data_IF_989839924408
#
_entry.id   IF_989839924408
#
_cell.length_a   1.000
_cell.length_b   1.000
_cell.length_c   1.000
_cell.angle_alpha   90.00
_cell.angle_beta   90.00
_cell.angle_gamma   90.00
#
_symmetry.space_group_name_H-M   'P 1'
#
loop_
_entity.id
_entity.type
_entity.pdbx_description
1 polymer ?
#
# COMPACT_ATOMS: atom_id res chain seq x y z
N UNK A 1 -25.23 -29.23 -6.35
CA UNK A 1 -24.57 -29.41 -6.85
C UNK A 1 -23.18 -28.29 -6.61
N UNK A 2 -22.24 -28.23 -5.23
CA UNK A 2 -20.96 -27.85 -4.97
C UNK A 2 -20.14 -29.20 -5.43
N UNK A 3 -19.31 -28.16 -6.60
CA UNK A 3 -17.97 -28.72 -7.45
C UNK A 3 -17.01 -29.36 -6.18
N UNK A 4 -16.68 -30.49 -6.24
CA UNK A 4 -15.71 -30.92 -4.56
C UNK A 4 -14.21 -30.38 -4.98
N UNK A 5 -13.94 -29.39 -4.07
CA UNK A 5 -12.26 -29.11 -3.78
C UNK A 5 -11.66 -30.30 -3.59
N UNK A 6 -11.99 -31.33 -4.45
CA UNK A 6 -10.76 -32.56 -4.35
C UNK A 6 -9.48 -32.57 -5.76
N UNK A 7 -8.95 -31.81 -5.56
CA UNK A 7 -7.67 -31.88 -7.12
C UNK A 7 -6.55 -30.74 -7.21
N UNK A 8 -6.70 -29.68 -6.03
CA UNK A 8 -5.88 -28.59 -6.59
C UNK A 8 -5.17 -28.07 -5.14
N UNK A 9 -4.19 -28.63 -5.05
CA UNK A 9 -3.71 -28.55 -3.77
C UNK A 9 -2.74 -27.67 -4.01
N UNK A 10 -1.83 -27.17 -3.91
CA UNK A 10 -1.83 -25.55 -4.51
C UNK A 10 -1.66 -24.68 -6.00
N UNK A 11 -1.14 -23.52 -5.92
CA UNK A 11 -1.02 -22.41 -6.96
C UNK A 11 -0.34 -23.32 -8.01
N UNK A 12 0.56 -23.94 -7.68
CA UNK A 12 1.38 -25.00 -8.43
C UNK A 12 0.73 -25.53 -9.72
N UNK A 13 -0.31 -26.31 -8.38
CA UNK A 13 -0.41 -27.72 -9.47
C UNK A 13 -1.31 -27.05 -10.01
N UNK A 14 -2.17 -25.83 -9.85
CA UNK A 14 -3.24 -25.14 -10.65
C UNK A 14 -2.70 -25.43 -11.87
N UNK A 15 -1.53 -24.32 -11.83
CA UNK A 15 -0.79 -23.92 -12.97
C UNK A 15 -0.35 -24.64 -14.02
N UNK A 16 0.41 -25.71 -13.45
CA UNK A 16 0.92 -27.06 -14.26
C UNK A 16 -0.22 -27.62 -14.82
N UNK A 17 -1.64 -28.19 -13.99
CA UNK A 17 -2.03 -28.88 -14.68
C UNK A 17 -2.93 -28.25 -16.13
N UNK A 18 -3.73 -27.14 -15.56
CA UNK A 18 -4.60 -26.11 -16.59
C UNK A 18 -3.71 -25.06 -17.21
N UNK A 19 -2.56 -24.33 -16.82
CA UNK A 19 -2.77 -23.48 -17.60
C UNK A 19 -1.31 -23.52 -18.17
N UNK A 20 -0.18 -24.23 -17.94
CA UNK A 20 1.03 -25.01 -19.04
C UNK A 20 0.85 -26.15 -20.05
N UNK A 21 -0.72 -26.69 -19.50
CA UNK A 21 -0.99 -27.67 -21.02
C UNK A 21 -1.84 -27.00 -21.72
N UNK A 22 -2.38 -25.79 -21.71
CA UNK A 22 -3.04 -25.52 -22.06
C UNK A 22 -2.63 -24.57 -23.66
N UNK A 23 -3.27 -25.15 -24.63
CA UNK A 23 -2.40 -24.93 -26.15
C UNK A 23 -3.12 -23.56 -26.35
N UNK A 24 -3.79 -22.88 -25.70
CA UNK A 24 -4.05 -21.14 -26.42
C UNK A 24 -2.87 -20.47 -25.51
N UNK A 25 -2.43 -21.16 -24.17
CA UNK A 25 -1.19 -20.24 -23.64
C UNK A 25 -0.11 -20.73 -24.44
N UNK A 26 0.31 -21.62 -24.67
CA UNK A 26 1.48 -21.97 -25.81
C UNK A 26 1.46 -21.33 -27.12
N UNK A 27 0.33 -21.54 -27.52
CA UNK A 27 0.42 -21.04 -28.55
C UNK A 27 -0.03 -19.45 -29.10
N UNK A 28 -0.25 -18.79 -27.58
CA UNK A 28 -0.12 -17.17 -27.88
C UNK A 28 0.31 -16.18 -27.10
N UNK A 29 1.06 -16.80 -25.80
CA UNK A 29 1.88 -16.14 -25.04
C UNK A 29 3.58 -16.52 -25.62
N UNK A 30 4.33 -15.46 -26.13
CA UNK A 30 5.01 -16.18 -26.97
C UNK A 30 6.40 -16.35 -26.36
N UNK A 31 6.64 -15.90 -25.08
CA UNK A 31 7.68 -16.02 -23.90
C UNK A 31 7.35 -17.53 -23.86
N UNK A 32 6.37 -17.72 -23.85
CA UNK A 32 6.50 -19.75 -23.19
C UNK A 32 7.50 -20.71 -23.60
N UNK A 33 8.22 -20.54 -25.16
CA UNK A 33 8.92 -20.98 -25.28
C UNK A 33 10.79 -20.83 -24.93
N UNK A 34 10.45 -19.53 -23.90
CA UNK A 34 11.94 -19.29 -23.50
C UNK A 34 12.14 -19.97 -21.62
N UNK A 35 13.10 -20.34 -21.75
CA UNK A 35 13.49 -21.21 -20.07
C UNK A 35 13.43 -19.85 -19.02
N UNK A 36 13.56 -18.91 -19.32
CA UNK A 36 13.51 -17.97 -18.54
C UNK A 36 11.86 -17.24 -17.97
N UNK A 37 11.05 -17.97 -18.98
CA UNK A 37 9.71 -17.89 -18.54
C UNK A 37 8.75 -18.36 -17.99
N UNK A 38 9.21 -19.51 -17.94
CA UNK A 38 8.71 -20.85 -16.36
C UNK A 38 9.22 -20.84 -15.06
N UNK A 39 10.80 -20.29 -14.97
CA UNK A 39 11.45 -19.41 -14.15
C UNK A 39 10.92 -18.63 -13.83
N UNK A 40 10.46 -17.60 -14.40
CA UNK A 40 9.92 -16.30 -13.74
C UNK A 40 8.36 -16.73 -13.41
N UNK A 41 7.21 -17.60 -13.75
CA UNK A 41 6.37 -18.12 -13.20
C UNK A 41 6.74 -19.16 -11.70
N UNK A 42 7.60 -19.64 -11.71
CA UNK A 42 7.66 -20.70 -10.61
C UNK A 42 8.26 -19.56 -9.79
N UNK A 43 8.99 -18.54 -10.46
CA UNK A 43 9.38 -17.52 -8.82
C UNK A 43 8.19 -16.56 -8.06
N UNK A 44 7.08 -16.37 -9.16
CA UNK A 44 5.68 -15.72 -8.77
C UNK A 44 4.97 -16.72 -8.13
N UNK A 45 4.85 -17.69 -8.31
CA UNK A 45 4.21 -18.88 -7.13
C UNK A 45 4.69 -18.79 -5.90
N UNK A 46 5.96 -18.82 -5.85
CA UNK A 46 6.87 -19.20 -5.04
C UNK A 46 6.88 -17.84 -4.11
N UNK A 47 6.82 -16.77 -4.79
CA UNK A 47 6.54 -15.75 -4.39
C UNK A 47 5.47 -15.05 -3.45
N UNK A 48 4.16 -15.87 -4.24
CA UNK A 48 2.74 -15.88 -3.45
C UNK A 48 2.89 -16.92 -2.34
N UNK A 49 3.46 -18.13 -2.60
CA UNK A 49 3.51 -18.73 -1.55
C UNK A 49 4.09 -18.38 -0.46
N UNK A 50 4.97 -17.54 0.12
CA UNK A 50 5.95 -17.28 0.90
C UNK A 50 5.00 -15.87 1.64
N UNK A 51 3.96 -15.10 0.96
CA UNK A 51 3.55 -14.72 1.47
C UNK A 51 1.39 -14.59 1.35
N UNK A 52 1.43 -16.09 1.29
CA UNK A 52 0.51 -16.98 1.50
C UNK A 52 -0.58 -16.36 2.37
N UNK A 53 -0.39 -15.62 3.65
CA UNK A 53 -1.51 -15.36 5.03
C UNK A 53 -1.20 -14.14 4.23
N UNK A 54 -1.12 -12.90 3.96
CA UNK A 54 -1.26 -11.73 3.76
C UNK A 54 -1.91 -11.52 2.20
N UNK A 55 -1.18 -12.36 1.18
CA UNK A 55 -1.51 -11.90 -0.37
C UNK A 55 -3.07 -12.00 -0.28
N UNK A 56 -4.02 -12.55 -0.01
CA UNK A 56 -5.47 -12.43 -0.33
C UNK A 56 -5.91 -10.95 -0.04
N UNK A 57 -5.04 -10.60 1.48
CA UNK A 57 -5.31 -9.02 2.00
C UNK A 57 -4.84 -7.55 1.10
N UNK A 58 -3.75 -8.19 1.19
CA UNK A 58 -3.15 -7.41 -0.31
C UNK A 58 -3.25 -7.24 -1.48
N UNK A 59 -4.07 -8.37 -2.02
CA UNK A 59 -5.17 -7.88 -3.13
C UNK A 59 -6.51 -7.05 -3.59
N UNK A 60 -6.98 -7.29 -1.84
CA UNK A 60 -8.07 -6.42 -1.08
C UNK A 60 -7.39 -4.84 -1.00
N UNK A 61 -6.02 -5.01 -1.03
CA UNK A 61 -5.82 -2.97 -1.25
C UNK A 61 -5.23 -3.09 -2.70
N UNK A 62 -4.86 -4.16 -3.83
CA UNK A 62 -4.30 -3.57 -4.81
C UNK A 62 -5.51 -2.79 -5.62
N UNK A 63 -7.10 -3.79 -5.75
CA UNK A 63 -8.41 -3.63 -6.22
C UNK A 63 -8.52 -1.89 -5.84
N UNK A 64 -8.44 -1.27 -4.98
CA UNK A 64 -8.78 -0.09 -4.70
C UNK A 64 -7.68 0.96 -5.72
N UNK A 65 -6.10 0.55 -5.84
CA UNK A 65 -5.94 1.25 -6.26
C UNK A 65 -5.81 1.07 -7.93
N UNK A 66 -6.21 -0.48 -8.54
CA UNK A 66 -6.42 -0.12 -9.74
C UNK A 66 -7.88 0.62 -10.23
N UNK A 67 -9.13 0.87 -9.39
CA UNK A 67 -9.57 1.18 -9.35
C UNK A 67 -9.85 3.04 -9.74
N UNK A 68 -8.43 3.36 -9.15
CA UNK A 68 -8.27 4.29 -8.95
C UNK A 68 -7.67 4.79 -10.16
N UNK A 69 -7.25 4.18 -11.09
CA UNK A 69 -6.86 4.11 -12.35
C UNK A 69 -7.84 3.74 -13.18
N UNK A 70 -9.02 2.95 -13.10
CA UNK A 70 -9.83 3.23 -13.85
C UNK A 70 -10.93 4.46 -13.71
N UNK A 71 -10.46 5.18 -12.62
CA UNK A 71 -11.41 6.44 -12.52
C UNK A 71 -10.40 7.02 -13.00
N UNK A 72 -9.18 7.34 -13.27
CA UNK A 72 -8.25 8.50 -14.40
C UNK A 72 -8.81 8.32 -15.56
N UNK A 73 -8.59 7.38 -16.16
CA UNK A 73 -8.97 6.97 -17.22
C UNK A 73 -10.35 6.75 -17.96
N UNK A 74 -11.05 6.75 -17.11
CA UNK A 74 -12.59 7.15 -17.25
C UNK A 74 -12.82 8.88 -17.58
N UNK A 75 -11.78 9.31 -17.02
CA UNK A 75 -12.07 10.99 -16.85
C UNK A 75 -11.40 12.31 -17.36
N UNK A 76 -10.27 10.74 -19.03
CA UNK A 76 -9.33 11.48 -19.71
C UNK A 76 -8.38 12.51 -19.00
N UNK A 77 -7.45 11.96 -17.66
CA UNK A 77 -6.36 12.30 -16.71
C UNK A 77 -7.21 13.78 -16.01
N UNK A 78 -8.42 14.01 -16.07
CA UNK A 78 -8.98 15.34 -15.13
C UNK A 78 -9.60 14.80 -14.14
N UNK A 79 -9.16 13.77 -13.34
CA UNK A 79 -10.35 13.33 -12.30
C UNK A 79 -10.33 14.35 -11.00
N UNK A 80 -11.46 14.79 -10.64
CA UNK A 80 -11.55 15.66 -9.62
C UNK A 80 -11.31 15.06 -8.53
N UNK A 81 -12.00 13.78 -8.58
CA UNK A 81 -11.71 12.93 -6.60
C UNK A 81 -10.19 12.41 -6.57
N UNK A 82 -9.00 13.07 -7.17
CA UNK A 82 -7.43 12.03 -7.20
C UNK A 82 -7.70 11.99 -5.73
N UNK A 83 -7.30 13.44 -4.88
CA UNK A 83 -6.80 13.85 -3.44
C UNK A 83 -7.38 12.67 -2.79
N UNK A 84 -8.73 13.01 -2.83
CA UNK A 84 -9.39 11.96 -1.95
C UNK A 84 -9.41 10.29 -2.21
N UNK A 85 -9.18 9.86 -3.23
CA UNK A 85 -9.04 8.35 -3.61
C UNK A 85 -7.75 8.22 -2.78
N UNK A 86 -7.05 8.85 -3.28
CA UNK A 86 -5.38 8.75 -2.86
C UNK A 86 -5.22 9.06 -1.56
N UNK A 87 -5.62 9.60 -0.40
CA UNK A 87 -5.82 9.41 1.07
C UNK A 87 -6.54 8.53 1.28
N UNK A 88 -7.95 7.67 0.90
CA UNK A 88 -8.64 6.65 1.40
C UNK A 88 -7.65 5.50 0.79
N UNK A 89 -7.28 5.16 0.22
CA UNK A 89 -6.02 4.35 -0.85
C UNK A 89 -5.05 4.34 0.68
N UNK A 90 -4.34 5.50 1.45
CA UNK A 90 -3.30 5.64 1.92
C UNK A 90 -4.13 5.11 3.16
N UNK A 91 -4.97 5.29 3.88
CA UNK A 91 -5.76 5.20 4.90
C UNK A 91 -5.45 3.56 5.19
N UNK A 92 -6.37 2.72 3.96
CA UNK A 92 -6.77 1.52 3.81
C UNK A 92 -5.46 0.36 3.40
N UNK A 93 -4.51 1.17 2.75
CA UNK A 93 -2.89 0.27 3.40
C UNK A 93 -2.11 0.52 4.39
N UNK A 94 -2.49 1.63 4.95
CA UNK A 94 -1.96 1.70 6.45
C UNK A 94 -2.64 0.86 7.13
N UNK A 95 -4.04 0.88 7.23
CA UNK A 95 -4.61 -0.12 7.74
C UNK A 95 -4.50 -1.83 8.16
N UNK A 96 -4.57 -2.14 6.54
CA UNK A 96 -3.39 -3.80 5.84
C UNK A 96 -2.72 -3.81 6.94
N UNK A 97 -1.37 -2.58 6.72
CA UNK A 97 -0.03 -2.93 7.17
C UNK A 97 -0.41 -3.27 9.19
N UNK A 98 -1.49 -2.65 9.98
CA UNK A 98 -1.44 -2.72 10.78
C UNK A 98 -2.13 -3.84 11.99
N UNK A 99 -3.06 -3.97 10.44
CA UNK A 99 -3.91 -5.40 11.14
C UNK A 99 -3.43 -6.98 10.95
N UNK A 100 -2.33 -6.66 9.89
CA UNK A 100 -2.05 -7.92 9.75
C UNK A 100 -0.42 -8.48 10.05
N UNK A 101 0.02 -7.04 11.12
CA UNK A 101 1.49 -7.22 11.37
C UNK A 101 2.22 -7.29 10.77
N UNK A 102 2.00 -6.65 9.40
CA UNK A 102 2.81 -6.88 8.16
C UNK A 102 4.55 -6.52 8.48
N UNK A 103 5.64 -7.24 8.02
CA UNK A 103 7.09 -7.06 8.66
C UNK A 103 7.17 -6.69 7.28
N UNK A 104 7.16 -5.13 7.20
CA UNK A 104 7.24 -4.34 5.89
C UNK A 104 8.72 -4.14 5.72
N UNK A 105 9.86 -4.92 6.00
CA UNK A 105 11.33 -5.25 5.91
C UNK A 105 11.50 -6.48 5.31
N UNK A 106 10.67 -7.63 5.89
CA UNK A 106 10.64 -9.14 5.34
C UNK A 106 10.74 -9.38 4.00
N UNK A 107 11.83 -9.95 3.23
CA UNK A 107 12.23 -10.70 2.42
C UNK A 107 11.39 -10.70 1.23
N UNK A 108 10.31 -11.11 1.41
CA UNK A 108 9.41 -11.76 0.88
C UNK A 108 8.28 -10.85 0.07
N UNK A 109 8.24 -9.57 1.58
CA UNK A 109 7.12 -8.29 1.26
C UNK A 109 7.63 -7.31 0.46
N UNK A 110 9.38 -6.92 0.53
CA UNK A 110 9.89 -6.20 -0.36
C UNK A 110 10.14 -6.17 -1.94
N UNK A 111 9.86 -7.53 -2.16
CA UNK A 111 9.37 -7.85 -3.02
C UNK A 111 7.95 -8.01 -4.19
N UNK A 112 6.91 -7.84 -3.32
CA UNK A 112 5.85 -7.48 -3.60
C UNK A 112 5.12 -5.76 -3.25
N UNK A 113 5.78 -5.13 -2.32
CA UNK A 113 5.55 -3.47 -2.31
C UNK A 113 5.61 -2.73 -3.43
N UNK A 114 6.45 -2.93 -3.87
CA UNK A 114 6.70 -2.12 -5.15
C UNK A 114 5.27 -1.81 -6.40
N UNK A 115 4.85 -2.85 -6.54
CA UNK A 115 3.86 -3.20 -7.15
C UNK A 115 2.64 -1.94 -6.42
N UNK A 116 2.43 -1.66 -5.05
CA UNK A 116 1.54 -0.94 -4.73
C UNK A 116 2.40 0.49 -4.95
N UNK A 117 3.70 0.75 -4.35
CA UNK A 117 4.35 1.84 -4.17
C UNK A 117 4.68 2.58 -5.25
N UNK A 118 4.97 1.77 -5.96
CA UNK A 118 5.42 2.56 -8.00
C UNK A 118 4.23 2.93 -8.42
N UNK A 119 3.19 1.58 -8.27
CA UNK A 119 1.77 2.18 -8.89
C UNK A 119 1.16 3.39 -8.03
N UNK A 120 1.43 3.79 -6.79
CA UNK A 120 0.54 4.77 -6.00
C UNK A 120 1.57 6.35 -6.78
N UNK A 121 2.81 6.10 -6.93
CA UNK A 121 3.56 6.94 -7.37
C UNK A 121 3.44 7.47 -8.53
N UNK A 122 3.29 6.37 -9.51
CA UNK A 122 3.14 6.79 -10.84
C UNK A 122 1.17 7.28 -10.87
N UNK A 123 0.25 6.83 -10.28
CA UNK A 123 -0.97 7.49 -9.94
C UNK A 123 -0.80 9.25 -9.60
N UNK A 124 0.10 9.35 -8.91
CA UNK A 124 0.35 10.68 -8.23
C UNK A 124 0.28 11.49 -9.32
N UNK A 125 1.38 10.90 -10.35
CA UNK A 125 2.12 11.85 -11.24
C UNK A 125 1.05 11.77 -12.41
N UNK A 126 0.20 11.16 -12.58
CA UNK A 126 -0.87 11.01 -13.80
C UNK A 126 -1.98 12.41 -13.32
N UNK A 127 -2.22 12.05 -12.15
CA UNK A 127 -3.51 12.36 -12.03
C UNK A 127 -3.49 13.73 -11.70
N UNK A 128 -2.36 14.51 -11.16
CA UNK A 128 -2.18 15.88 -11.13
C UNK A 128 -1.57 16.90 -12.88
N UNK A 129 -1.41 16.11 -13.97
CA UNK A 129 -1.25 16.42 -14.95
C UNK A 129 0.37 16.71 -14.56
N UNK A 130 1.26 16.37 -13.51
CA UNK A 130 2.56 17.10 -13.03
C UNK A 130 2.55 17.89 -11.67
N UNK A 131 1.80 18.34 -11.82
CA UNK A 131 1.50 19.72 -10.33
C UNK A 131 1.46 18.87 -9.49
N UNK A 132 1.87 19.39 -8.11
CA UNK A 132 2.02 18.67 -6.79
C UNK A 132 1.46 19.22 -6.31
N UNK A 133 -0.23 18.28 -5.83
CA UNK A 133 -0.83 18.26 -5.03
C UNK A 133 -0.50 17.60 -3.71
N UNK A 134 -0.75 18.30 -2.57
CA UNK A 134 -0.78 17.78 -1.16
C UNK A 134 -1.26 16.07 -1.04
N UNK A 135 -0.68 15.20 -2.06
CA UNK A 135 -1.08 13.89 -2.20
C UNK A 135 -0.40 13.33 -0.25
N UNK A 136 -0.95 12.39 0.28
CA UNK A 136 -0.50 12.16 1.54
C UNK A 136 0.76 10.96 0.77
N UNK A 137 1.99 10.87 1.75
CA UNK A 137 2.96 9.71 1.26
C UNK A 137 2.05 8.80 1.60
N UNK A 138 3.16 7.61 0.57
CA UNK A 138 3.09 5.94 0.76
C UNK A 138 3.49 5.74 1.85
N UNK A 139 2.63 4.60 2.98
CA UNK A 139 3.18 4.22 3.91
C UNK A 139 4.28 3.20 3.61
N UNK A 140 5.37 3.32 4.50
CA UNK A 140 6.66 2.34 4.64
C UNK A 140 6.17 1.48 5.94
N UNK A 141 5.88 1.81 7.04
CA UNK A 141 5.93 1.59 8.17
C UNK A 141 4.59 1.06 8.92
N UNK A 142 3.86 -0.05 9.74
CA UNK A 142 3.05 0.12 10.73
C UNK A 142 3.09 1.46 11.62
N UNK A 143 1.77 1.81 11.98
CA UNK A 143 1.78 2.98 12.73
C UNK A 143 1.36 2.18 14.08
N UNK A 144 1.87 2.32 15.09
CA UNK A 144 1.68 2.08 16.73
C UNK A 144 0.32 3.25 16.72
N UNK A 145 -0.98 2.69 16.26
CA UNK A 145 -1.92 3.12 17.55
C UNK A 145 -1.87 2.85 18.81
N UNK A 146 -0.93 4.20 19.22
CA UNK A 146 -1.67 4.14 20.73
C UNK A 146 -3.10 4.43 20.67
N UNK A 147 -3.73 3.22 20.80
CA UNK A 147 -4.89 3.70 21.77
C UNK A 147 -4.79 4.65 22.10
N UNK A 148 -5.52 5.59 22.85
CA UNK A 148 -5.82 6.81 23.67
C UNK A 148 -6.29 5.99 24.71
N UNK A 149 -5.40 5.83 25.53
CA UNK A 149 -6.09 5.48 26.41
C UNK A 149 -5.70 6.88 27.17
N UNK A 150 -6.97 7.54 27.76
CA UNK A 150 -6.82 8.63 28.95
C UNK A 150 -6.63 7.75 30.27
N UNK A 151 -5.07 8.02 30.17
CA UNK A 151 -3.87 8.20 31.23
C UNK A 151 -4.02 9.52 32.07
N UNK A 152 -4.47 10.14 33.12
CA UNK A 152 -4.26 11.11 33.76
C UNK A 152 -3.19 11.78 33.55
N UNK A 153 -2.47 13.46 33.36
CA UNK A 153 -1.51 13.90 32.86
C UNK A 153 -0.49 13.57 34.31
N UNK A 154 0.34 12.27 33.72
CA UNK A 154 1.75 12.44 34.84
C UNK A 154 2.74 13.37 34.35
N UNK A 155 2.40 14.88 34.99
CA UNK A 155 3.34 15.62 35.00
C UNK A 155 4.88 14.76 34.96
N UNK A 156 5.65 15.30 33.94
CA UNK A 156 6.95 15.67 33.94
C UNK A 156 7.57 16.57 33.22
N UNK A 157 8.17 17.10 34.23
CA UNK A 157 8.77 18.46 34.09
C UNK A 157 10.07 18.56 33.21
N UNK A 158 10.42 19.17 32.10
CA UNK A 158 11.03 18.97 31.20
C UNK A 158 11.78 20.92 31.29
N UNK A 159 12.37 21.00 32.04
CA UNK A 159 13.14 22.46 32.26
C UNK A 159 14.49 23.14 31.16
N UNK A 160 13.90 23.63 29.80
CA UNK A 160 14.76 24.29 29.18
C UNK A 160 14.25 25.99 29.12
N UNK A 161 15.41 26.83 30.02
CA UNK A 161 14.89 28.35 29.87
C UNK A 161 14.75 28.79 28.41
N UNK A 162 13.38 29.19 28.56
CA UNK A 162 13.19 30.40 27.81
C UNK A 162 13.47 31.98 28.63
N UNK A 163 14.28 32.76 28.28
CA UNK A 163 14.69 33.57 28.43
C UNK A 163 13.33 35.12 28.58
N UNK A 164 12.65 35.21 29.26
CA UNK A 164 12.06 36.08 29.32
C UNK A 164 12.66 37.53 29.43
N UNK A 165 12.23 38.26 28.69
CA UNK A 165 12.55 39.44 29.13
C UNK A 165 11.64 40.78 29.73
N UNK A 166 11.53 40.76 30.86
CA UNK A 166 10.36 41.62 31.31
C UNK A 166 10.49 43.20 30.71
N UNK A 167 9.43 43.18 30.23
CA UNK A 167 9.18 44.90 29.50
C UNK A 167 8.02 45.19 30.79
N UNK A 168 9.12 46.27 31.00
CA UNK A 168 8.28 47.26 32.62
C UNK A 168 7.28 47.94 31.70
N UNK A 169 6.01 47.54 31.98
CA UNK A 169 5.01 48.65 31.49
C UNK A 169 5.16 49.83 32.75
N UNK A 170 5.28 50.85 32.83
CA UNK A 170 5.27 52.52 33.72
C UNK A 170 3.82 52.93 33.18
N UNK A 171 2.90 52.69 33.91
CA UNK A 171 2.04 53.76 34.16
C UNK A 171 2.41 54.91 35.12
N UNK A 172 2.49 56.05 33.95
CA UNK A 172 2.91 57.25 34.80
C UNK A 172 0.78 57.86 35.05
N UNK A 173 0.20 57.68 35.96
CA UNK A 173 -0.46 58.88 35.96
C UNK A 173 -0.07 59.95 36.92
N UNK A 174 -0.74 61.03 36.78
CA UNK A 174 -0.67 62.68 37.40
C UNK A 174 -0.75 63.62 36.63
N UNK A 175 -1.59 64.67 36.55
CA UNK A 175 -2.66 64.88 37.88
C UNK A 175 -4.00 65.37 36.70
#
# INVERSE_FOLDING_TARGET
NQISNEGISTLKDFYTNNIEKNTKYTSHVTSVSDNNHKETIDKKIDLMNMNKNIISKFYDVFKPLCNMYSELDENDSNYPKCLQSAQNFVAKYQKFLNDNDVDTNGSSYKQILPILSNGYDDFKKKCNNGKYSDFPPFPMTKTTQHSAHISEPTSSSSSTASKLIPVLSIFVAIP
#
